data_IF_426192333291
#
_entry.id   IF_426192333291
#
_cell.length_a   1.000
_cell.length_b   1.000
_cell.length_c   1.000
_cell.angle_alpha   90.00
_cell.angle_beta   90.00
_cell.angle_gamma   90.00
#
_symmetry.space_group_name_H-M   'P 1'
#
loop_
_entity.id
_entity.type
_entity.pdbx_description
1 polymer ?
#
# COMPACT_ATOMS: atom_id res chain seq x y z
N UNK A 1 1.10 -35.01 -21.90
CA UNK A 1 2.45 -35.75 -22.81
C UNK A 1 3.54 -35.22 -22.05
N UNK A 2 4.50 -35.58 -21.22
CA UNK A 2 6.18 -35.08 -20.88
C UNK A 2 5.73 -34.17 -19.65
N UNK A 3 6.42 -34.38 -18.93
CA UNK A 3 7.00 -35.58 -17.68
C UNK A 3 7.97 -34.79 -16.45
N UNK A 4 7.38 -35.60 -15.43
CA UNK A 4 7.98 -34.95 -13.85
C UNK A 4 9.40 -35.28 -14.16
N UNK A 5 10.15 -34.52 -13.34
CA UNK A 5 11.20 -34.79 -12.57
C UNK A 5 12.39 -33.36 -12.27
N UNK A 6 12.80 -33.07 -10.97
CA UNK A 6 12.87 -33.89 -9.94
C UNK A 6 13.60 -32.72 -8.91
N UNK A 7 13.14 -33.01 -7.26
CA UNK A 7 13.85 -32.27 -5.88
C UNK A 7 15.05 -32.57 -6.37
N UNK A 8 15.72 -31.64 -5.37
CA UNK A 8 16.98 -32.21 -4.61
C UNK A 8 18.22 -31.36 -4.49
N UNK A 9 19.44 -30.58 -3.99
CA UNK A 9 20.42 -30.48 -3.64
C UNK A 9 20.60 -29.48 -2.17
N UNK A 10 20.27 -30.68 -1.04
CA UNK A 10 21.08 -30.89 0.14
C UNK A 10 22.12 -30.32 0.16
N UNK A 11 23.16 -28.87 0.40
CA UNK A 11 24.55 -29.15 0.48
C UNK A 11 24.81 -29.71 1.59
N UNK A 12 25.36 -30.96 1.61
CA UNK A 12 26.16 -31.93 2.59
C UNK A 12 27.74 -31.31 2.97
N UNK A 13 28.22 -31.23 3.84
CA UNK A 13 29.37 -30.40 4.57
C UNK A 13 30.53 -31.76 4.01
N UNK A 14 31.29 -32.24 3.51
CA UNK A 14 32.81 -32.91 3.81
C UNK A 14 33.66 -32.57 4.66
N UNK A 15 33.99 -33.12 5.67
CA UNK A 15 35.47 -32.83 6.76
C UNK A 15 36.88 -33.55 5.82
N UNK A 16 37.88 -32.76 6.61
CA UNK A 16 38.97 -32.96 6.38
C UNK A 16 39.89 -32.11 4.73
N UNK A 17 40.70 -31.35 5.58
CA UNK A 17 42.10 -30.86 4.73
C UNK A 17 43.32 -30.54 6.04
N UNK A 18 44.04 -31.81 5.83
CA UNK A 18 45.32 -31.44 6.97
C UNK A 18 46.10 -30.44 6.27
N UNK A 19 47.09 -30.07 6.81
CA UNK A 19 48.77 -29.67 6.71
C UNK A 19 48.73 -28.77 7.73
N UNK A 20 49.95 -28.64 8.71
CA UNK A 20 51.15 -29.03 8.74
C UNK A 20 52.06 -28.70 10.10
N UNK A 21 52.94 -29.11 10.47
CA UNK A 21 53.79 -29.39 11.65
C UNK A 21 54.30 -27.71 12.17
N UNK A 22 54.97 -27.08 13.59
CA UNK A 22 55.81 -26.39 13.19
C UNK A 22 56.07 -26.83 15.36
N UNK A 23 57.17 -27.61 14.94
CA UNK A 23 57.98 -28.25 16.44
C UNK A 23 58.86 -27.13 16.85
N UNK A 24 58.75 -26.63 17.73
CA UNK A 24 60.15 -26.47 19.12
C UNK A 24 59.82 -27.01 20.37
N UNK A 25 60.97 -26.73 20.97
CA UNK A 25 61.17 -28.08 22.31
C UNK A 25 61.28 -27.26 23.41
N UNK A 26 60.96 -28.59 24.46
CA UNK A 26 61.51 -28.33 25.70
C UNK A 26 61.67 -26.98 26.60
N UNK A 27 61.01 -26.91 27.90
CA UNK A 27 61.57 -28.16 28.53
C UNK A 27 60.32 -27.80 30.26
N UNK A 28 60.02 -28.85 31.40
CA UNK A 28 59.89 -28.82 32.70
C UNK A 28 59.25 -27.65 33.56
N UNK A 29 58.65 -28.10 34.15
CA UNK A 29 58.60 -28.47 35.65
C UNK A 29 57.52 -27.39 36.67
N UNK A 30 56.66 -27.94 37.28
CA UNK A 30 56.36 -27.63 38.65
C UNK A 30 54.80 -26.55 38.71
N UNK A 31 53.78 -27.38 39.66
CA UNK A 31 52.84 -26.65 40.37
C UNK A 31 51.68 -26.38 39.67
N UNK A 32 50.59 -27.46 39.14
CA UNK A 32 49.46 -27.34 39.20
C UNK A 32 48.67 -27.34 40.49
N UNK A 33 48.13 -26.23 40.75
CA UNK A 33 46.45 -25.60 41.57
C UNK A 33 46.08 -24.80 41.70
N UNK A 34 46.72 -23.60 41.24
CA UNK A 34 46.05 -22.09 41.72
C UNK A 34 45.56 -21.83 40.56
N UNK A 35 45.51 -22.12 39.57
CA UNK A 35 44.98 -21.53 38.10
C UNK A 35 43.24 -22.19 38.01
N UNK A 36 43.16 -23.18 38.23
CA UNK A 36 41.88 -23.77 38.08
C UNK A 36 39.75 -23.04 38.82
N UNK A 37 40.83 -22.65 39.98
CA UNK A 37 39.65 -21.26 40.34
C UNK A 37 39.59 -19.95 39.60
N UNK A 38 40.45 -19.38 38.93
CA UNK A 38 40.04 -18.36 37.74
C UNK A 38 39.81 -18.57 36.34
N UNK A 39 39.95 -20.04 35.75
CA UNK A 39 39.23 -20.58 34.69
C UNK A 39 37.71 -20.71 35.02
N UNK A 40 37.28 -20.91 35.76
CA UNK A 40 35.87 -21.52 36.30
C UNK A 40 35.31 -20.74 36.87
N UNK A 41 35.55 -19.21 36.93
CA UNK A 41 34.78 -18.25 37.29
C UNK A 41 34.80 -17.43 36.03
N UNK A 42 35.85 -17.28 35.36
CA UNK A 42 35.86 -16.68 34.30
C UNK A 42 34.80 -17.95 32.81
N UNK A 43 34.54 -18.71 33.22
CA UNK A 43 33.61 -19.41 32.20
C UNK A 43 31.95 -19.52 32.33
N UNK A 44 32.46 -19.34 34.18
CA UNK A 44 30.52 -18.94 34.61
C UNK A 44 30.40 -18.05 34.41
N UNK A 45 31.17 -16.57 34.46
CA UNK A 45 30.75 -15.25 33.90
C UNK A 45 30.58 -15.24 32.74
N UNK A 46 31.21 -15.47 31.44
CA UNK A 46 30.49 -16.00 29.70
C UNK A 46 29.77 -16.61 29.52
N UNK A 47 29.08 -17.76 30.37
CA UNK A 47 28.02 -18.14 30.23
C UNK A 47 26.80 -17.45 30.94
N UNK A 48 26.52 -16.44 31.78
CA UNK A 48 25.87 -15.64 32.12
C UNK A 48 25.24 -14.46 31.26
N UNK A 49 26.41 -14.65 30.22
CA UNK A 49 25.69 -13.53 29.03
C UNK A 49 25.60 -13.76 27.85
N UNK A 50 25.22 -14.79 27.82
CA UNK A 50 24.83 -15.17 26.42
C UNK A 50 22.95 -15.72 26.67
N UNK A 51 22.21 -14.94 26.95
CA UNK A 51 21.18 -14.45 26.66
C UNK A 51 21.16 -13.74 25.24
N UNK A 52 21.24 -14.48 24.17
CA UNK A 52 20.89 -14.21 22.98
C UNK A 52 19.11 -14.68 22.77
N UNK A 53 18.38 -13.28 22.89
CA UNK A 53 17.30 -13.31 22.42
C UNK A 53 17.41 -13.16 20.81
N UNK A 54 17.63 -14.72 20.25
CA UNK A 54 17.38 -15.25 18.75
C UNK A 54 16.18 -15.04 18.73
N UNK A 55 16.04 -13.45 17.77
CA UNK A 55 14.98 -13.62 16.90
C UNK A 55 14.38 -14.07 16.29
N UNK A 56 13.19 -14.82 16.12
CA UNK A 56 13.07 -15.99 15.05
C UNK A 56 12.54 -15.43 14.23
N UNK A 57 11.71 -14.05 14.10
CA UNK A 57 11.06 -13.73 12.78
C UNK A 57 11.64 -12.25 12.43
N UNK A 58 11.71 -11.43 11.75
CA UNK A 58 12.26 -9.73 11.06
C UNK A 58 10.94 -9.83 10.54
N UNK A 59 10.52 -8.65 10.74
CA UNK A 59 9.16 -7.60 10.96
C UNK A 59 9.89 -6.64 9.90
N UNK A 60 9.82 -6.78 8.60
CA UNK A 60 9.90 -4.70 7.94
C UNK A 60 9.06 -3.96 8.29
N UNK A 61 9.02 -2.58 8.32
CA UNK A 61 8.58 -1.44 8.93
C UNK A 61 9.15 -0.37 7.95
N UNK A 62 7.76 0.77 8.13
CA UNK A 62 8.25 1.79 7.24
C UNK A 62 9.04 3.22 7.94
N UNK A 63 9.47 3.96 7.41
CA UNK A 63 9.33 5.01 8.38
C UNK A 63 8.37 5.97 8.22
N UNK A 64 8.62 6.66 9.38
CA UNK A 64 7.46 7.40 9.94
C UNK A 64 6.32 8.12 8.94
N UNK A 65 5.19 7.81 8.87
CA UNK A 65 3.92 8.16 8.12
C UNK A 65 3.32 8.98 8.91
N UNK A 66 2.72 10.02 8.45
CA UNK A 66 1.16 10.88 9.29
C UNK A 66 0.29 9.77 9.92
N UNK A 67 0.21 8.33 9.65
CA UNK A 67 -1.15 8.09 9.92
C UNK A 67 -0.36 6.54 10.72
N UNK A 68 1.16 6.77 10.92
CA UNK A 68 1.16 5.24 11.94
C UNK A 68 2.36 6.07 12.46
N UNK A 69 2.46 5.05 13.91
CA UNK A 69 3.63 5.18 15.23
C UNK A 69 4.84 5.07 14.02
N UNK A 70 5.63 5.87 14.98
CA UNK A 70 7.50 5.98 13.91
C UNK A 70 8.06 4.51 14.09
N UNK A 71 8.85 4.37 13.13
CA UNK A 71 9.35 2.82 13.07
C UNK A 71 10.25 2.72 14.46
N UNK A 72 10.81 3.44 14.73
CA UNK A 72 11.81 3.45 16.12
C UNK A 72 10.55 2.95 17.26
N UNK A 73 8.85 3.38 17.47
CA UNK A 73 8.44 3.34 18.58
C UNK A 73 8.02 1.95 18.49
N UNK A 74 7.75 1.26 17.15
CA UNK A 74 7.34 -0.18 16.68
C UNK A 74 8.66 -0.87 17.35
N UNK A 75 9.79 -0.55 16.72
CA UNK A 75 11.08 -1.69 17.20
C UNK A 75 10.94 -1.67 18.39
N UNK A 76 11.33 -0.75 19.11
CA UNK A 76 11.42 -0.71 20.65
C UNK A 76 10.65 -1.30 21.17
N UNK A 77 8.99 -1.26 20.83
CA UNK A 77 8.03 -2.44 21.36
C UNK A 77 8.28 -3.88 21.21
N UNK A 78 8.81 -4.17 20.04
CA UNK A 78 9.42 -5.52 19.32
C UNK A 78 10.55 -6.09 20.00
N UNK A 79 11.61 -5.03 20.73
CA UNK A 79 12.54 -5.74 21.05
C UNK A 79 12.64 -6.33 22.42
N UNK A 80 11.28 -6.53 23.14
CA UNK A 80 11.01 -7.30 24.02
C UNK A 80 10.17 -8.48 23.64
N UNK A 81 10.13 -8.99 22.24
CA UNK A 81 9.75 -10.14 21.89
C UNK A 81 10.70 -10.78 20.71
N UNK A 82 10.52 -12.43 20.12
CA UNK A 82 11.24 -12.42 19.42
C UNK A 82 11.43 -12.67 17.91
N UNK A 83 11.05 -10.91 17.99
CA UNK A 83 10.71 -10.24 16.70
C UNK A 83 12.25 -9.35 16.60
N UNK A 84 12.56 -9.80 15.66
CA UNK A 84 13.78 -8.37 14.95
C UNK A 84 12.99 -7.06 14.07
N UNK A 85 13.10 -5.95 14.47
CA UNK A 85 12.83 -5.08 13.38
C UNK A 85 13.84 -4.54 12.52
N UNK A 86 13.32 -4.70 11.23
CA UNK A 86 14.33 -4.20 9.77
C UNK A 86 13.66 -2.84 9.16
N UNK A 87 14.04 -1.57 9.05
CA UNK A 87 13.26 -0.35 8.17
C UNK A 87 13.10 -0.73 6.73
N UNK A 88 12.24 -0.68 6.06
CA UNK A 88 12.78 -0.23 4.71
C UNK A 88 12.29 1.11 4.34
N UNK A 89 12.75 1.48 3.18
CA UNK A 89 12.52 2.86 2.70
C UNK A 89 10.80 2.70 2.26
N UNK A 90 10.17 1.82 1.75
CA UNK A 90 8.60 1.89 1.39
C UNK A 90 8.04 0.82 1.83
N UNK A 91 7.25 0.62 0.88
CA UNK A 91 6.26 -0.49 1.27
C UNK A 91 6.49 -1.78 0.04
N UNK A 92 7.07 -1.18 -0.98
CA UNK A 92 7.45 -1.72 -2.35
C UNK A 92 9.20 -2.37 -1.52
N UNK A 93 10.04 -1.53 -0.88
CA UNK A 93 11.31 -1.87 -0.54
C UNK A 93 11.10 -2.92 0.40
N UNK A 94 10.07 -3.18 1.44
CA UNK A 94 9.77 -4.20 2.35
C UNK A 94 9.18 -5.08 1.71
N UNK A 95 8.49 -5.23 0.82
CA UNK A 95 8.14 -6.26 -0.19
C UNK A 95 9.18 -7.30 -0.93
N UNK A 96 9.74 -6.28 -1.56
CA UNK A 96 11.19 -6.99 -1.82
C UNK A 96 12.21 -7.89 -0.98
N UNK A 97 12.21 -7.12 0.18
CA UNK A 97 13.29 -7.74 1.72
C UNK A 97 12.40 -8.90 2.01
N UNK A 98 11.23 -9.08 2.11
CA UNK A 98 10.63 -10.35 2.22
C UNK A 98 10.75 -11.63 0.69
N UNK A 99 10.83 -10.96 -0.20
CA UNK A 99 10.68 -11.97 -1.49
C UNK A 99 12.32 -12.29 -1.53
N UNK A 100 13.39 -11.71 -0.67
CA UNK A 100 15.05 -11.94 -0.97
C UNK A 100 15.29 -12.33 0.69
N UNK A 101 14.33 -12.89 1.38
CA UNK A 101 14.13 -13.42 2.71
C UNK A 101 15.09 -12.63 3.51
N UNK A 102 15.34 -11.20 3.69
CA UNK A 102 16.07 -10.16 4.31
C UNK A 102 15.01 -10.17 5.70
N UNK A 103 13.42 -10.14 5.41
CA UNK A 103 12.18 -9.87 6.27
C UNK A 103 11.73 -11.17 6.11
N UNK A 104 10.47 -11.30 7.42
CA UNK A 104 9.78 -12.39 7.15
C UNK A 104 8.60 -12.23 7.04
N UNK A 105 8.11 -10.78 7.41
CA UNK A 105 7.17 -10.44 7.57
C UNK A 105 6.73 -8.59 7.21
N UNK A 106 5.96 -7.96 6.59
CA UNK A 106 5.64 -6.88 6.56
C UNK A 106 3.92 -6.65 6.20
N UNK A 107 3.79 -5.94 7.08
CA UNK A 107 2.15 -5.02 6.90
C UNK A 107 1.96 -4.33 5.13
N UNK A 108 0.75 -4.71 4.46
CA UNK A 108 0.54 -4.48 3.01
C UNK A 108 -0.84 -3.88 3.33
N UNK A 109 -1.30 -2.70 2.52
CA UNK A 109 -2.18 -2.17 1.62
C UNK A 109 -2.43 -2.88 0.41
N UNK A 110 -3.95 -2.98 0.47
CA UNK A 110 -4.42 -4.19 -1.25
C UNK A 110 -3.86 -3.57 -2.20
N UNK A 111 -3.38 -2.16 -2.67
CA UNK A 111 -2.86 -2.04 -3.77
C UNK A 111 -1.42 -2.01 -3.64
N UNK A 112 -0.91 -2.09 -3.27
CA UNK A 112 0.77 -2.91 -3.33
C UNK A 112 0.52 -4.44 -3.76
N UNK A 113 -0.88 -5.37 -3.09
CA UNK A 113 -0.79 -6.78 -3.76
C UNK A 113 -1.12 -6.33 -4.72
N UNK A 114 -2.06 -5.85 -5.23
CA UNK A 114 -1.77 -5.78 -7.55
C UNK A 114 -0.09 -5.45 -7.37
N UNK A 115 0.26 -4.70 -7.21
CA UNK A 115 1.57 -4.78 -8.21
C UNK A 115 2.01 -5.85 -7.64
N UNK A 116 2.11 -6.27 -6.62
CA UNK A 116 2.88 -7.91 -6.33
C UNK A 116 2.16 -8.83 -7.28
N UNK A 117 1.28 -9.07 -7.75
CA UNK A 117 0.76 -9.77 -8.71
C UNK A 117 0.57 -10.18 -9.76
N UNK A 118 1.14 -8.59 -10.27
CA UNK A 118 1.82 -8.40 -11.77
C UNK A 118 3.04 -8.63 -11.91
N UNK A 119 3.90 -8.20 -11.02
CA UNK A 119 5.44 -8.40 -10.59
C UNK A 119 5.74 -9.89 -10.56
N UNK A 120 6.67 -10.72 -11.43
CA UNK A 120 7.35 -11.76 -11.41
C UNK A 120 8.31 -12.04 -10.20
N UNK A 121 8.90 -10.49 -9.66
CA UNK A 121 9.57 -10.81 -8.85
C UNK A 121 9.25 -10.48 -7.69
N UNK A 122 7.85 -10.45 -7.31
CA UNK A 122 7.42 -10.04 -6.43
C UNK A 122 6.30 -10.81 -5.86
N UNK A 123 5.81 -11.75 -6.86
CA UNK A 123 4.91 -12.83 -7.14
C UNK A 123 5.03 -14.02 -5.50
N UNK A 124 5.86 -14.09 -4.88
CA UNK A 124 5.98 -15.43 -3.47
C UNK A 124 5.75 -14.50 -2.42
N UNK A 125 4.53 -13.60 -2.37
CA UNK A 125 4.65 -12.75 -1.15
C UNK A 125 2.95 -13.85 -0.28
N UNK A 126 3.20 -14.68 0.54
CA UNK A 126 2.14 -15.51 1.11
C UNK A 126 1.49 -13.97 1.73
N UNK A 127 0.25 -13.88 1.79
CA UNK A 127 -0.97 -13.68 2.91
C UNK A 127 -1.52 -13.61 3.76
N UNK A 128 -0.80 -13.59 4.88
CA UNK A 128 -0.97 -14.52 6.04
C UNK A 128 -2.58 -14.80 6.70
N UNK A 129 -2.18 -13.04 7.26
CA UNK A 129 -3.41 -12.35 7.89
C UNK A 129 -4.18 -10.76 7.27
N UNK A 130 -5.10 -10.76 8.01
CA UNK A 130 -5.83 -9.38 7.26
C UNK A 130 -6.04 -8.83 8.79
N UNK A 131 -5.86 -7.52 8.38
CA UNK A 131 -5.82 -6.44 9.67
C UNK A 131 -7.34 -5.88 9.75
N UNK A 132 -8.30 -5.93 10.59
CA UNK A 132 -9.56 -5.18 10.36
C UNK A 132 -9.81 -4.21 11.25
N UNK A 133 -10.24 -3.33 11.41
CA UNK A 133 -10.94 -2.22 12.93
C UNK A 133 -11.72 -3.13 13.41
N UNK A 134 -12.64 -3.45 13.49
CA UNK A 134 -13.49 -4.75 14.02
C UNK A 134 -13.70 -6.17 13.37
N UNK A 135 -13.80 -7.19 14.12
CA UNK A 135 -14.19 -8.64 13.55
C UNK A 135 -15.59 -8.33 12.80
N UNK A 136 -16.78 -7.78 13.14
CA UNK A 136 -17.73 -7.70 12.18
C UNK A 136 -17.75 -6.94 10.69
N UNK A 137 -16.19 -6.47 10.54
CA UNK A 137 -16.38 -5.79 8.84
C UNK A 137 -16.12 -7.00 8.34
N UNK A 138 -16.47 -7.33 7.40
CA UNK A 138 -16.07 -8.30 6.09
C UNK A 138 -14.95 -7.53 5.44
N UNK A 139 -15.50 -6.24 4.81
CA UNK A 139 -14.46 -5.62 4.05
C UNK A 139 -13.93 -3.94 4.62
N UNK A 140 -12.56 -3.57 4.45
CA UNK A 140 -12.18 -2.27 5.21
C UNK A 140 -13.40 -1.60 4.51
N UNK A 141 -13.41 -1.03 3.27
CA UNK A 141 -14.08 -0.51 2.63
C UNK A 141 -15.45 -0.82 1.82
N UNK A 142 -16.35 -0.29 1.43
CA UNK A 142 -17.14 -0.16 0.57
C UNK A 142 -17.60 0.92 -0.40
N UNK A 143 -17.53 0.84 -1.82
CA UNK A 143 -17.63 2.09 -2.41
C UNK A 143 -18.87 1.46 -3.23
N UNK A 144 -20.10 2.45 -3.40
CA UNK A 144 -21.49 2.88 -3.77
C UNK A 144 -21.39 3.98 -4.79
N UNK A 145 -22.25 3.42 -6.03
CA UNK A 145 -22.95 5.05 -6.81
C UNK A 145 -24.07 5.07 -6.13
N UNK A 146 -24.06 6.27 -5.74
CA UNK A 146 -25.64 7.22 -4.79
C UNK A 146 -26.37 7.44 -5.84
N UNK A 147 -27.78 7.10 -6.26
CA UNK A 147 -28.13 7.67 -7.68
C UNK A 147 -29.06 8.23 -7.08
N UNK A 148 -29.90 9.64 -8.18
CA UNK A 148 -30.84 10.49 -7.18
C UNK A 148 -32.24 9.51 -8.01
N UNK A 149 -33.29 9.47 -7.75
CA UNK A 149 -34.34 8.86 -7.76
C UNK A 149 -35.36 9.25 -9.23
N UNK A 150 -34.86 10.79 -9.23
CA UNK A 150 -35.28 11.44 -10.44
C UNK A 150 -34.54 11.12 -11.91
N UNK A 151 -33.01 10.78 -11.59
CA UNK A 151 -32.62 10.25 -12.78
C UNK A 151 -33.00 9.20 -13.88
N UNK A 152 -33.93 8.25 -13.52
CA UNK A 152 -34.42 7.66 -13.82
C UNK A 152 -33.62 6.67 -13.68
N UNK A 153 -32.16 6.40 -13.18
CA UNK A 153 -30.99 5.00 -13.25
C UNK A 153 -31.41 3.56 -12.33
N UNK A 154 -31.34 2.71 -13.32
CA UNK A 154 -31.49 1.39 -13.23
C UNK A 154 -30.45 0.43 -13.10
N UNK A 155 -29.26 0.47 -14.33
CA UNK A 155 -28.57 0.19 -14.60
C UNK A 155 -27.00 0.74 -14.83
N UNK A 156 -26.20 0.15 -15.23
CA UNK A 156 -25.05 0.97 -15.47
C UNK A 156 -24.85 1.67 -16.92
N UNK A 157 -25.78 1.18 -17.91
CA UNK A 157 -25.82 1.76 -19.25
C UNK A 157 -26.17 2.99 -18.61
N UNK A 158 -27.32 3.06 -18.29
CA UNK A 158 -28.17 4.73 -18.11
C UNK A 158 -27.24 5.72 -17.46
N UNK A 159 -26.06 5.00 -16.59
CA UNK A 159 -25.19 6.23 -16.83
C UNK A 159 -24.34 7.05 -17.91
N UNK A 160 -24.65 7.18 -19.02
CA UNK A 160 -24.41 7.77 -20.20
C UNK A 160 -25.11 9.06 -20.11
N UNK A 161 -24.45 9.69 -20.63
CA UNK A 161 -24.66 11.58 -20.46
C UNK A 161 -25.54 12.20 -18.92
N UNK A 162 -24.94 11.13 -18.01
CA UNK A 162 -25.58 11.71 -16.88
C UNK A 162 -24.96 12.56 -16.15
N UNK A 163 -24.86 13.18 -14.99
CA UNK A 163 -24.52 14.08 -14.09
C UNK A 163 -23.17 13.78 -13.22
N UNK A 164 -22.51 13.56 -13.07
CA UNK A 164 -21.76 12.73 -12.11
C UNK A 164 -21.02 13.87 -11.23
N UNK A 165 -21.28 13.61 -9.45
CA UNK A 165 -20.70 14.18 -8.78
C UNK A 165 -19.21 13.40 -8.37
N UNK A 166 -17.97 13.50 -8.39
CA UNK A 166 -16.99 12.45 -8.36
C UNK A 166 -16.39 13.62 -6.87
N UNK A 167 -15.80 11.95 -6.15
CA UNK A 167 -15.03 12.95 -5.23
C UNK A 167 -13.50 13.80 -5.48
N UNK A 168 -12.89 13.09 -6.53
CA UNK A 168 -11.93 13.91 -7.18
C UNK A 168 -10.56 12.71 -6.74
N UNK A 169 -9.51 13.16 -7.05
CA UNK A 169 -8.03 12.59 -6.65
C UNK A 169 -7.39 13.40 -5.88
N UNK A 170 -6.26 12.65 -5.36
CA UNK A 170 -5.54 14.03 -4.73
C UNK A 170 -4.05 13.16 -4.78
N UNK A 171 -3.51 13.05 -5.63
CA UNK A 171 -1.87 12.43 -5.64
C UNK A 171 -0.83 13.12 -4.47
N UNK A 172 -1.19 14.18 -3.60
CA UNK A 172 -0.52 14.61 -3.16
C UNK A 172 -0.42 14.47 -1.38
N UNK A 173 -1.58 13.92 -1.05
CA UNK A 173 -1.90 13.88 0.65
C UNK A 173 -2.27 12.37 0.86
N UNK A 174 -1.35 11.95 1.52
CA UNK A 174 -1.12 10.97 2.37
C UNK A 174 -2.40 10.52 3.41
N UNK A 175 -2.96 11.55 3.74
CA UNK A 175 -4.26 11.60 4.72
C UNK A 175 -5.69 11.76 3.61
N UNK A 176 -5.55 11.48 2.41
CA UNK A 176 -6.92 11.64 1.95
C UNK A 176 -7.30 10.25 1.56
N UNK A 177 -8.09 9.85 2.57
CA UNK A 177 -8.50 8.41 2.52
C UNK A 177 -9.82 8.09 0.98
N UNK A 178 -9.04 8.39 0.09
CA UNK A 178 -9.84 8.02 -0.61
C UNK A 178 -8.57 8.09 -1.99
N UNK A 179 -8.14 6.40 -2.55
CA UNK A 179 -7.40 6.19 -3.03
C UNK A 179 -7.91 6.15 -4.54
N UNK A 180 -7.04 6.56 -5.53
CA UNK A 180 -7.28 6.05 -6.97
C UNK A 180 -7.57 4.85 -7.36
N UNK A 181 -7.42 4.16 -7.03
CA UNK A 181 -7.83 2.81 -7.42
C UNK A 181 -9.34 2.57 -6.87
N UNK A 182 -10.23 3.41 -6.36
CA UNK A 182 -11.47 3.28 -5.94
C UNK A 182 -12.14 4.54 -7.56
N UNK A 183 -11.41 5.63 -7.48
CA UNK A 183 -11.98 6.16 -8.81
C UNK A 183 -11.79 5.44 -10.08
N UNK A 184 -10.44 4.96 -9.95
CA UNK A 184 -10.21 4.10 -11.39
C UNK A 184 -11.70 3.32 -11.68
N UNK A 185 -11.73 2.29 -10.24
CA UNK A 185 -12.40 1.37 -10.49
C UNK A 185 -13.99 1.62 -10.99
N UNK A 186 -14.41 2.33 -10.45
CA UNK A 186 -15.86 2.91 -11.56
C UNK A 186 -15.54 3.42 -12.44
N UNK A 187 -14.15 4.59 -12.99
CA UNK A 187 -14.14 4.84 -14.29
C UNK A 187 -14.15 3.95 -15.55
N UNK A 188 -13.56 3.25 -15.26
CA UNK A 188 -13.37 1.75 -16.02
C UNK A 188 -14.00 0.44 -16.28
N UNK A 189 -15.31 0.81 -15.11
CA UNK A 189 -16.34 0.19 -15.38
C UNK A 189 -17.53 0.49 -16.07
N UNK A 190 -17.55 1.81 -15.78
CA UNK A 190 -18.68 2.93 -16.80
C UNK A 190 -18.33 3.51 -17.81
N UNK A 191 -16.85 4.31 -18.10
CA UNK A 191 -16.52 5.13 -19.39
C UNK A 191 -15.88 3.95 -20.40
N UNK A 192 -15.96 3.56 -21.47
CA UNK A 192 -15.11 3.22 -22.58
C UNK A 192 -13.80 3.51 -21.95
N UNK A 193 -12.84 3.19 -22.04
CA UNK A 193 -11.17 3.78 -22.55
C UNK A 193 -10.74 3.67 -23.96
N UNK A 194 -10.40 4.92 -23.55
CA UNK A 194 -9.90 5.25 -25.17
C UNK A 194 -8.18 4.77 -24.81
N UNK A 195 -7.85 4.63 -26.53
CA UNK A 195 -6.52 4.35 -26.88
C UNK A 195 -6.15 5.92 -27.36
N UNK A 196 -6.17 6.77 -27.67
CA UNK A 196 -5.81 8.08 -28.26
C UNK A 196 -4.15 8.24 -28.40
N UNK A 197 -3.49 7.56 -28.99
CA UNK A 197 -2.14 7.69 -28.99
C UNK A 197 -1.57 9.34 -29.04
N UNK A 198 -2.19 10.54 -29.35
CA UNK A 198 -1.60 11.86 -29.58
C UNK A 198 -1.74 12.11 -28.29
N UNK A 199 -2.25 11.57 -27.15
CA UNK A 199 -2.62 12.14 -25.67
C UNK A 199 -2.16 10.89 -24.60
N UNK A 200 -1.45 11.68 -23.59
CA UNK A 200 -0.74 11.11 -22.40
C UNK A 200 -2.09 10.08 -21.62
N UNK A 201 -1.96 8.76 -21.02
CA UNK A 201 -2.81 8.12 -20.14
C UNK A 201 -3.96 8.50 -19.73
N UNK A 202 -3.47 9.60 -18.55
CA UNK A 202 -3.91 10.48 -17.56
C UNK A 202 -5.39 10.91 -18.57
N UNK A 203 -4.66 12.12 -19.82
CA UNK A 203 -5.86 12.71 -20.79
C UNK A 203 -6.68 11.87 -21.02
N UNK A 204 -6.05 10.60 -22.02
CA UNK A 204 -7.39 9.41 -22.54
C UNK A 204 -8.28 9.14 -21.15
N UNK A 205 -8.42 9.48 -19.62
CA UNK A 205 -8.82 8.93 -18.70
C UNK A 205 -9.87 9.88 -18.93
N UNK A 206 -9.53 11.03 -18.51
CA UNK A 206 -10.44 12.34 -18.29
C UNK A 206 -11.48 12.84 -19.54
N UNK A 207 -10.53 12.14 -20.93
CA UNK A 207 -11.10 12.33 -22.02
C UNK A 207 -12.35 11.29 -22.48
N UNK A 208 -12.42 10.23 -21.76
CA UNK A 208 -13.73 8.95 -21.41
C UNK A 208 -14.67 9.32 -20.93
N UNK A 209 -14.12 10.14 -19.42
CA UNK A 209 -15.21 10.51 -18.94
C UNK A 209 -15.97 11.74 -19.29
N UNK A 210 -15.19 12.87 -19.82
CA UNK A 210 -15.65 13.95 -20.49
C UNK A 210 -16.72 13.11 -21.58
N UNK A 211 -16.21 12.33 -22.46
CA UNK A 211 -17.59 11.70 -23.60
C UNK A 211 -18.45 10.93 -22.86
N UNK A 212 -18.10 10.32 -21.97
CA UNK A 212 -19.35 9.09 -21.29
C UNK A 212 -20.00 10.31 -20.49
N UNK A 213 -20.29 11.40 -19.31
CA UNK A 213 -20.88 11.99 -18.57
C UNK A 213 -21.16 13.08 -19.29
N UNK A 214 -21.94 13.93 -18.99
CA UNK A 214 -22.95 15.12 -18.94
C UNK A 214 -21.98 16.09 -18.63
N UNK A 215 -22.55 17.07 -18.09
CA UNK A 215 -21.95 18.14 -17.14
C UNK A 215 -21.99 17.95 -15.51
N UNK A 216 -20.52 17.29 -14.98
CA UNK A 216 -19.81 17.27 -13.84
C UNK A 216 -19.01 17.70 -13.15
N UNK A 217 -18.91 17.30 -11.55
CA UNK A 217 -17.53 17.63 -11.24
C UNK A 217 -16.49 16.84 -10.58
N UNK A 218 -15.76 16.65 -11.51
CA UNK A 218 -14.60 16.18 -10.61
C UNK A 218 -13.64 17.24 -10.77
N UNK A 219 -13.73 17.78 -9.31
CA UNK A 219 -12.77 18.51 -8.79
C UNK A 219 -10.94 18.06 -8.61
N UNK A 220 -10.27 18.46 -8.17
CA UNK A 220 -9.07 18.39 -7.75
C UNK A 220 -7.93 18.51 -8.66
N UNK A 221 -6.63 17.31 -8.56
CA UNK A 221 -5.51 17.40 -9.42
C UNK A 221 -6.23 16.59 -10.62
N UNK A 222 -5.68 16.98 -11.51
CA UNK A 222 -5.62 15.70 -12.47
C UNK A 222 -4.36 15.78 -13.33
N UNK A 223 -3.35 16.29 -13.26
CA UNK A 223 -1.62 16.34 -13.61
C UNK A 223 -1.02 16.82 -12.22
N UNK A 224 0.29 16.56 -12.51
CA UNK A 224 0.94 16.64 -11.77
C UNK A 224 1.56 18.54 -11.59
N UNK A 225 1.76 18.32 -12.99
CA UNK A 225 2.15 19.96 -13.60
C UNK A 225 1.23 20.65 -13.72
N UNK A 226 0.98 21.86 -12.80
CA UNK A 226 -0.37 23.09 -12.82
C UNK A 226 -0.42 23.46 -14.23
N UNK A 227 0.47 23.51 -15.29
CA UNK A 227 0.06 24.04 -16.29
C UNK A 227 -0.69 22.87 -17.43
N UNK A 228 -0.50 21.73 -17.07
CA UNK A 228 -1.18 20.71 -17.42
C UNK A 228 -2.70 20.74 -17.50
N UNK A 229 -2.29 20.88 -15.76
CA UNK A 229 -3.87 20.67 -15.21
C UNK A 229 -4.81 21.60 -15.41
N UNK A 230 -4.40 22.94 -15.43
CA UNK A 230 -5.24 23.98 -16.06
C UNK A 230 -5.40 23.81 -17.44
N UNK A 231 -4.18 23.57 -18.41
CA UNK A 231 -5.00 22.70 -20.05
C UNK A 231 -6.16 22.19 -19.97
N UNK A 232 -5.57 20.77 -18.95
CA UNK A 232 -6.84 19.56 -19.53
C UNK A 232 -8.18 20.17 -18.82
N UNK A 233 -8.28 21.01 -17.64
CA UNK A 233 -9.29 21.31 -17.20
C UNK A 233 -10.42 22.56 -18.07
N UNK A 234 -9.59 23.54 -18.65
CA UNK A 234 -9.90 23.90 -19.80
C UNK A 234 -10.20 23.41 -21.04
N UNK A 235 -9.59 22.33 -21.52
CA UNK A 235 -10.00 20.91 -22.64
C UNK A 235 -10.80 20.12 -22.14
N UNK A 236 -11.42 19.76 -20.85
CA UNK A 236 -12.51 19.10 -20.34
C UNK A 236 -13.52 19.49 -19.73
N UNK A 237 -13.93 20.82 -19.99
CA UNK A 237 -14.82 21.87 -18.98
C UNK A 237 -15.99 20.79 -18.60
N UNK A 238 -16.68 20.01 -19.41
CA UNK A 238 -18.22 19.58 -18.56
C UNK A 238 -17.05 18.49 -17.44
N UNK A 239 -16.21 18.00 -17.03
CA UNK A 239 -15.82 17.97 -15.83
C UNK A 239 -15.89 18.62 -14.68
N UNK A 240 -15.59 19.79 -14.96
CA UNK A 240 -15.62 20.94 -13.69
C UNK A 240 -17.03 21.72 -13.73
N UNK A 241 -17.81 21.71 -14.77
CA UNK A 241 -19.41 22.76 -14.75
C UNK A 241 -20.31 22.76 -13.87
N UNK A 242 -20.36 21.53 -13.02
CA UNK A 242 -21.22 21.18 -11.75
C UNK A 242 -20.60 21.64 -10.12
N UNK A 243 -19.11 22.09 -10.60
CA UNK A 243 -17.99 22.57 -9.68
C UNK A 243 -19.04 23.54 -8.91
N UNK A 244 -18.29 24.45 -7.82
CA UNK A 244 -19.13 25.47 -7.02
C UNK A 244 -18.25 26.18 -7.61
N UNK A 245 -16.96 26.11 -7.96
CA UNK A 245 -16.33 27.48 -8.70
C UNK A 245 -15.63 26.94 -10.26
N UNK A 246 -16.48 26.56 -11.23
CA UNK A 246 -16.36 25.91 -12.63
C UNK A 246 -15.02 26.15 -13.00
N UNK A 247 -14.54 27.39 -12.79
CA UNK A 247 -13.31 27.98 -14.25
C UNK A 247 -11.85 27.61 -12.60
N UNK A 248 -12.19 27.11 -11.64
CA UNK A 248 -11.07 26.72 -10.49
C UNK A 248 -11.25 25.36 -9.97
N UNK A 249 -12.33 24.91 -10.32
CA UNK A 249 -12.21 23.50 -9.95
C UNK A 249 -11.03 22.57 -9.43
N UNK A 250 -10.77 22.88 -8.37
CA UNK A 250 -9.69 22.73 -7.28
C UNK A 250 -9.84 21.95 -6.12
N UNK A 251 -8.77 21.50 -5.27
CA UNK A 251 -9.38 20.68 -4.23
C UNK A 251 -9.73 21.43 -2.71
N UNK A 252 -10.35 22.74 -3.21
CA UNK A 252 -11.10 23.86 -1.85
C UNK A 252 -12.09 23.88 -2.66
N UNK A 253 -12.72 23.07 -4.12
CA UNK A 253 -14.30 23.23 -4.37
C UNK A 253 -15.20 22.67 -3.48
N UNK A 254 -16.12 23.25 -2.81
CA UNK A 254 -17.58 22.94 -1.90
C UNK A 254 -17.15 21.48 -2.58
N UNK A 255 -17.58 21.09 -3.65
CA UNK A 255 -17.93 19.46 -4.22
C UNK A 255 -16.83 18.50 -4.06
N UNK A 256 -15.31 18.97 -3.94
CA UNK A 256 -14.71 18.20 -4.05
C UNK A 256 -14.44 17.31 -2.48
N UNK A 257 -13.73 16.03 -2.88
CA UNK A 257 -13.53 15.07 -1.67
C UNK A 257 -14.68 14.38 -1.74
N UNK A 258 -14.71 13.10 -0.43
CA UNK A 258 -15.70 12.62 0.22
C UNK A 258 -17.09 13.04 0.39
N UNK A 259 -17.06 13.78 0.94
CA UNK A 259 -18.37 14.34 1.28
C UNK A 259 -18.79 15.53 0.35
N UNK A 260 -18.39 15.88 -0.76
CA UNK A 260 -17.94 16.94 -1.51
C UNK A 260 -18.73 16.65 -2.92
N UNK A 261 -18.74 15.27 -2.90
CA UNK A 261 -19.38 14.73 -3.91
C UNK A 261 -21.20 14.12 -3.79
N UNK A 262 -21.17 13.95 -2.06
CA UNK A 262 -22.60 13.88 -1.82
C UNK A 262 -23.13 15.31 -1.54
N UNK A 263 -22.57 16.17 -1.43
CA UNK A 263 -23.16 17.68 -1.41
C UNK A 263 -23.81 17.71 -2.74
N UNK A 264 -23.39 17.82 -3.62
CA UNK A 264 -22.88 17.80 -4.86
C UNK A 264 -24.31 17.27 -5.62
N UNK A 265 -24.10 15.68 -4.90
CA UNK A 265 -25.80 15.37 -5.13
C UNK A 265 -26.66 15.57 -4.71
N UNK A 266 -26.74 15.94 -3.37
CA UNK A 266 -27.84 16.74 -2.38
C UNK A 266 -28.44 18.08 -3.06
N UNK A 267 -27.62 18.63 -3.02
CA UNK A 267 -27.77 20.41 -3.85
C UNK A 267 -28.23 19.94 -5.53
N UNK A 268 -28.96 18.82 -5.97
CA UNK A 268 -29.50 18.49 -7.00
C UNK A 268 -28.86 18.72 -8.29
N UNK A 269 -27.34 19.16 -8.34
CA UNK A 269 -26.49 19.37 -9.65
C UNK A 269 -26.60 18.10 -10.18
N UNK A 270 -26.17 17.25 -9.35
CA UNK A 270 -25.81 15.69 -10.11
C UNK A 270 -26.80 14.74 -9.81
N UNK A 271 -26.47 13.75 -10.84
CA UNK A 271 -27.23 12.63 -10.88
C UNK A 271 -26.87 11.50 -10.20
N UNK A 272 -25.28 11.38 -10.35
CA UNK A 272 -24.60 10.42 -9.36
C UNK A 272 -23.58 10.91 -8.75
N UNK A 273 -23.63 10.08 -7.19
CA UNK A 273 -22.20 10.42 -6.40
C UNK A 273 -21.98 9.13 -6.60
N UNK A 274 -20.09 9.35 -6.86
CA UNK A 274 -19.33 8.52 -6.32
C UNK A 274 -19.20 8.35 -5.02
N UNK A 275 -18.91 7.50 -4.03
CA UNK A 275 -18.76 7.77 -2.75
C UNK A 275 -18.44 5.93 -1.41
N UNK A 276 -18.09 6.54 -0.80
CA UNK A 276 -17.67 5.70 0.50
C UNK A 276 -19.03 4.95 0.67
N UNK A 277 -19.60 3.56 1.01
CA UNK A 277 -20.77 3.17 1.93
C UNK A 277 -21.09 3.78 3.00
N UNK A 278 -20.42 4.05 4.10
CA UNK A 278 -19.97 4.46 4.93
C UNK A 278 -20.40 6.28 4.89
N UNK A 279 -19.83 6.66 3.83
CA UNK A 279 -20.38 8.88 4.09
C UNK A 279 -21.10 8.88 3.23
N UNK A 280 -21.62 7.85 2.43
CA UNK A 280 -23.68 8.01 1.84
C UNK A 280 -24.37 7.42 3.06
N UNK A 281 -24.20 6.35 4.08
CA UNK A 281 -25.03 5.94 4.80
C UNK A 281 -25.33 7.41 6.37
N UNK A 282 -23.74 8.03 6.47
CA UNK A 282 -24.09 8.58 6.93
C UNK A 282 -24.96 9.97 7.11
N UNK A 283 -24.40 10.25 5.30
CA UNK A 283 -25.17 11.69 4.79
C UNK A 283 -26.70 11.44 4.70
N UNK A 284 -27.05 10.49 4.23
CA UNK A 284 -28.73 10.59 4.39
C UNK A 284 -28.93 9.93 5.57
N UNK A 285 -28.25 9.32 6.65
CA UNK A 285 -29.08 9.18 7.48
C UNK A 285 -30.08 10.40 8.74
N UNK A 286 -29.14 11.21 8.07
CA UNK A 286 -30.37 12.67 8.72
C UNK A 286 -31.04 13.04 8.48
#
# INVERSE_FOLDING_TARGET
PRTESALRSRRQVDPNLTSERLYTNQSTSGSAVVSMWYCWVTVLAVLASATSSSAIYTLCVLPKTPSYYSAAQICEKLDTTPFRCIIGVDRLDCMKKVSLNEADFAVFEAEDLLISADDVHLTDVLITHRIHASEQKKWEYGVVAVVSNKANISQLSDLKGKRLCHPGNNPFSANYDWSEVFSLYFENRVAPQLCDKGVSVEENRIKALAEFFGESCKAGVWAADPEIDAQLKSRYKSMCGLCDVPSVCSQRDKYWGRQGALYCLSDCLGDIAWSMLKDAKLHFSQ
#
